data_IF_858704239360
#
_entry.id   IF_858704239360
#
_cell.length_a   1.000
_cell.length_b   1.000
_cell.length_c   1.000
_cell.angle_alpha   90.00
_cell.angle_beta   90.00
_cell.angle_gamma   90.00
#
_symmetry.space_group_name_H-M   'P 1'
#
loop_
_entity.id
_entity.type
_entity.pdbx_description
1 polymer ?
#
# COMPACT_ATOMS: atom_id res chain seq x y z
N UNK A 1 -10.74 8.41 -19.80
CA UNK A 1 -9.79 9.24 -18.50
C UNK A 1 -9.60 8.33 -17.02
N UNK A 2 -8.77 7.94 -16.72
CA UNK A 2 -8.18 7.19 -15.64
C UNK A 2 -8.60 7.99 -14.56
N UNK A 3 -9.35 8.14 -13.65
CA UNK A 3 -9.15 9.04 -12.66
C UNK A 3 -8.15 7.73 -11.54
N UNK A 4 -7.12 7.68 -11.24
CA UNK A 4 -6.56 6.69 -10.63
C UNK A 4 -6.65 8.31 -8.88
N UNK A 5 -7.06 7.28 -8.31
CA UNK A 5 -7.34 7.80 -6.99
C UNK A 5 -5.64 8.68 -6.75
N UNK A 6 -5.70 9.67 -6.24
CA UNK A 6 -4.26 10.12 -5.89
C UNK A 6 -4.08 9.92 -4.83
N UNK A 7 -3.28 8.33 -4.80
CA UNK A 7 -2.48 8.06 -3.68
C UNK A 7 -1.20 8.30 -3.61
N UNK A 8 -0.70 8.95 -2.27
CA UNK A 8 0.92 8.79 -2.55
C UNK A 8 1.75 7.75 -2.51
N UNK A 9 2.93 8.25 -2.91
CA UNK A 9 4.04 6.79 -2.67
C UNK A 9 3.94 5.78 -1.16
N UNK A 10 3.80 6.76 -0.36
CA UNK A 10 3.73 6.07 0.93
C UNK A 10 2.44 5.32 0.62
N UNK A 11 1.67 5.47 0.38
CA UNK A 11 0.06 5.08 0.67
C UNK A 11 0.32 3.90 -0.97
N UNK A 12 0.95 4.02 -1.41
CA UNK A 12 1.12 2.70 -2.31
C UNK A 12 2.09 1.81 -1.61
N UNK A 13 3.14 1.91 -1.40
CA UNK A 13 4.01 0.76 -0.67
C UNK A 13 3.02 0.30 0.80
N UNK A 14 2.02 1.15 1.13
CA UNK A 14 1.09 0.22 2.34
C UNK A 14 0.08 -0.67 1.50
N UNK A 15 0.01 -0.57 0.34
CA UNK A 15 -0.70 -1.50 -0.35
C UNK A 15 -0.15 -2.31 -0.77
N UNK A 16 0.74 -2.41 -1.49
CA UNK A 16 1.99 -3.08 -1.63
C UNK A 16 2.42 -4.54 -0.45
N UNK A 17 2.24 -3.83 0.64
CA UNK A 17 2.95 -4.62 2.13
C UNK A 17 1.20 -5.38 2.45
N UNK A 18 0.42 -4.85 2.16
CA UNK A 18 -1.21 -5.57 2.33
C UNK A 18 -1.61 -6.65 1.59
N UNK A 19 -0.85 -6.31 0.48
CA UNK A 19 -1.00 -7.18 -0.54
C UNK A 19 -0.21 -8.95 -0.37
N UNK A 20 0.88 -8.01 0.47
CA UNK A 20 1.79 -9.22 0.48
C UNK A 20 1.36 -10.28 1.51
N UNK A 21 0.36 -9.65 2.68
CA UNK A 21 -0.39 -10.21 3.75
C UNK A 21 0.75 -9.56 5.03
N UNK A 22 1.22 -8.51 4.62
CA UNK A 22 1.81 -7.71 6.39
C UNK A 22 0.81 -7.29 7.40
N UNK A 23 0.83 -7.57 8.35
CA UNK A 23 0.37 -6.66 9.95
C UNK A 23 0.83 -5.10 9.63
N UNK A 24 0.02 -4.44 10.29
CA UNK A 24 0.53 -3.16 10.45
C UNK A 24 1.85 -3.16 11.34
N UNK A 25 2.32 -4.11 12.28
CA UNK A 25 3.65 -3.52 12.75
C UNK A 25 4.46 -4.05 11.74
N UNK A 26 4.42 -5.32 11.27
CA UNK A 26 5.55 -5.26 9.69
C UNK A 26 5.17 -4.12 8.90
N UNK A 27 4.14 -3.79 8.35
CA UNK A 27 4.19 -2.70 7.46
C UNK A 27 4.93 -1.62 7.95
N UNK A 28 4.87 -1.09 9.28
CA UNK A 28 5.30 -0.39 10.00
C UNK A 28 6.95 -0.25 10.54
N UNK A 29 7.71 -1.81 10.35
CA UNK A 29 9.06 -1.73 10.33
C UNK A 29 9.82 -1.73 9.06
N UNK A 30 8.65 -1.88 7.91
CA UNK A 30 9.13 -2.27 6.79
C UNK A 30 9.07 -0.44 6.38
N UNK A 31 8.49 0.15 6.24
CA UNK A 31 8.09 1.48 6.43
C UNK A 31 9.35 2.40 7.63
N UNK A 32 9.63 1.84 8.38
CA UNK A 32 10.05 2.71 9.70
C UNK A 32 9.29 3.73 9.91
N UNK A 33 8.09 3.67 10.38
CA UNK A 33 6.88 4.07 10.61
C UNK A 33 6.36 2.95 11.98
N UNK A 34 5.79 3.52 13.28
CA UNK A 34 5.09 3.28 14.31
C UNK A 34 4.01 2.14 13.52
N UNK A 35 3.65 1.03 14.33
CA UNK A 35 2.57 0.65 13.89
C UNK A 35 0.81 1.21 13.73
N UNK A 36 1.11 2.40 14.91
CA UNK A 36 -0.14 2.89 15.20
C UNK A 36 -0.48 4.02 13.86
N UNK A 37 0.66 4.82 12.88
CA UNK A 37 1.43 5.33 11.96
C UNK A 37 0.49 4.39 10.66
N UNK A 38 0.88 3.23 10.86
CA UNK A 38 0.63 2.27 9.23
C UNK A 38 -0.93 2.29 9.66
N UNK A 39 -1.65 1.74 10.83
CA UNK A 39 -3.13 1.57 10.85
C UNK A 39 -3.73 2.85 10.51
N UNK A 40 -3.17 4.25 10.97
CA UNK A 40 -3.70 5.14 10.08
C UNK A 40 -3.66 5.41 8.92
N UNK A 41 -2.85 5.00 7.63
CA UNK A 41 -2.72 4.76 6.60
C UNK A 41 -3.41 3.74 5.83
N UNK A 42 -3.81 2.53 6.57
CA UNK A 42 -5.11 1.72 6.35
C UNK A 42 -6.51 2.32 6.55
N UNK A 43 -6.50 3.03 7.47
CA UNK A 43 -7.98 3.75 7.54
C UNK A 43 -7.88 4.43 6.30
N UNK A 44 -6.87 5.75 6.18
CA UNK A 44 -7.01 6.40 4.82
C UNK A 44 -7.35 6.06 3.52
N UNK A 45 -6.27 4.44 3.28
CA UNK A 45 -6.71 3.77 2.75
C UNK A 45 -8.32 3.52 2.07
N UNK A 46 -8.58 3.06 3.05
CA UNK A 46 -10.03 2.54 3.20
C UNK A 46 -10.89 3.43 2.95
N UNK A 47 -11.22 4.48 3.32
CA UNK A 47 -11.89 5.04 3.22
C UNK A 47 -11.36 6.35 1.52
N UNK A 48 -10.27 6.34 1.13
CA UNK A 48 -9.99 6.34 -0.22
C UNK A 48 -10.94 5.32 -1.01
N UNK A 49 -10.50 4.04 -1.02
CA UNK A 49 -11.22 2.83 -1.92
C UNK A 49 -12.56 2.57 -1.76
N UNK A 50 -12.92 3.02 -0.81
CA UNK A 50 -14.46 2.85 -0.43
C UNK A 50 -14.43 1.47 0.39
N UNK A 51 -13.46 0.90 1.18
CA UNK A 51 -13.72 -0.51 0.95
C UNK A 51 -13.60 -0.66 2.83
N UNK A 52 -14.62 -2.01 3.11
CA UNK A 52 -15.17 -1.92 4.51
C UNK A 52 -13.49 -2.63 5.52
N UNK A 53 -13.00 -3.29 4.47
CA UNK A 53 -11.65 -4.17 5.03
C UNK A 53 -10.77 -4.25 4.52
N UNK A 54 -9.15 -3.99 5.46
CA UNK A 54 -8.28 -3.46 5.36
C UNK A 54 -7.82 -4.57 4.00
N UNK A 55 -7.97 -5.88 3.86
CA UNK A 55 -7.72 -7.04 2.81
C UNK A 55 -8.21 -6.80 2.05
N UNK A 56 -9.40 -5.96 1.63
CA UNK A 56 -9.73 -5.82 0.07
C UNK A 56 -9.52 -4.64 -0.45
N UNK A 57 -8.19 -3.70 0.89
CA UNK A 57 -7.54 -2.59 -0.44
C UNK A 57 -6.79 -3.28 -1.56
N UNK A 58 -6.04 -3.98 -1.71
CA UNK A 58 -4.97 -4.62 -2.64
C UNK A 58 -5.90 -3.94 -4.09
N UNK A 59 -7.15 -5.31 -3.54
CA UNK A 59 -8.27 -5.19 -4.54
C UNK A 59 -8.96 -4.71 -4.80
N UNK A 60 -9.96 -3.52 -4.09
CA UNK A 60 -10.14 -2.05 -4.66
C UNK A 60 -8.73 -0.99 -5.65
N UNK A 61 -7.96 -1.45 -5.00
CA UNK A 61 -7.00 -0.76 -5.75
C UNK A 61 -6.45 -1.07 -7.02
N UNK A 62 -6.22 -2.19 -7.11
CA UNK A 62 -5.71 -3.02 -8.80
C UNK A 62 -7.37 -2.85 -9.40
N UNK A 63 -8.65 -2.82 -8.95
CA UNK A 63 -9.94 -2.36 -9.94
C UNK A 63 -9.48 -0.85 -10.30
N UNK A 64 -9.17 0.00 -9.18
CA UNK A 64 -9.38 1.39 -9.42
C UNK A 64 -8.25 1.85 -10.59
N UNK A 65 -6.96 1.47 -9.94
CA UNK A 65 -6.02 1.89 -11.21
C UNK A 65 -5.75 0.87 -12.36
N UNK A 66 -6.04 0.03 -12.16
CA UNK A 66 -5.58 -0.86 -13.45
C UNK A 66 -4.15 -1.38 -12.80
N UNK A 67 -3.68 -1.39 -11.77
CA UNK A 67 -2.00 -1.33 -11.59
C UNK A 67 -1.97 -2.67 -10.29
N UNK A 68 -1.45 -3.39 -10.50
CA UNK A 68 -1.16 -4.68 -10.05
C UNK A 68 -0.18 -3.80 -8.24
N UNK A 69 -0.37 -3.87 -7.25
CA UNK A 69 0.39 -3.46 -6.08
C UNK A 69 1.79 -4.70 -5.76
N UNK A 70 0.76 -6.02 -6.03
CA UNK A 70 2.04 -6.54 -5.86
C UNK A 70 3.73 -6.65 -7.12
N UNK A 71 3.14 -5.93 -8.46
CA UNK A 71 4.36 -5.92 -9.13
C UNK A 71 5.07 -4.90 -9.17
N UNK A 72 4.99 -3.90 -8.05
CA UNK A 72 5.71 -3.00 -7.78
C UNK A 72 7.10 -3.34 -6.26
N UNK A 73 6.25 -4.41 -5.31
CA UNK A 73 6.87 -4.88 -4.42
C UNK A 73 8.13 -6.29 -4.80
N UNK A 74 7.45 -7.23 -5.71
CA UNK A 74 8.18 -7.92 -6.85
C UNK A 74 8.98 -7.55 -7.86
N UNK A 75 9.07 -5.83 -8.03
CA UNK A 75 9.93 -5.19 -8.89
C UNK A 75 11.23 -5.68 -7.46
N UNK A 76 12.55 -6.09 -7.89
CA UNK A 76 13.60 -6.49 -6.91
C UNK A 76 13.89 -4.64 -6.64
N UNK A 77 14.17 -4.78 -5.55
CA UNK A 77 15.13 -3.44 -5.08
C UNK A 77 16.03 -3.44 -5.88
N UNK A 78 15.41 -2.12 -6.95
CA UNK A 78 16.08 -1.74 -7.90
C UNK A 78 16.67 -0.31 -7.27
N UNK A 79 17.84 -0.44 -6.73
CA UNK A 79 18.44 0.96 -6.11
C UNK A 79 18.39 0.41 -4.53
N UNK A 80 19.23 0.31 -4.29
CA UNK A 80 20.33 0.04 -3.26
C UNK A 80 20.95 1.77 -3.58
N UNK A 81 20.15 2.94 -2.84
CA UNK A 81 21.16 3.88 -2.71
C UNK A 81 22.04 3.77 -1.22
N UNK A 82 23.12 3.82 -1.53
CA UNK A 82 23.99 2.75 -0.87
C UNK A 82 25.37 2.85 -1.17
N UNK A 83 26.16 4.55 -1.60
CA UNK A 83 27.31 4.55 -2.27
C UNK A 83 28.04 6.18 -2.06
#
# INVERSE_FOLDING_TARGET
>A
MSTAPSLTERQLQVVGLIALGCSNEEVGRRLGISPRTAKAHCDALRLKLGVPRRRQIPAAFRTLTGQDPLARELAPAAAGVGG
#
